data_IF_608223670641
#
_entry.id   IF_608223670641
#
_cell.length_a   1.000
_cell.length_b   1.000
_cell.length_c   1.000
_cell.angle_alpha   90.00
_cell.angle_beta   90.00
_cell.angle_gamma   90.00
#
_symmetry.space_group_name_H-M   'P 1'
#
loop_
_entity.id
_entity.type
_entity.pdbx_description
1 polymer ?
#
# COMPACT_ATOMS: atom_id res chain seq x y z
N UNK A 1 14.12 72.30 -27.60
CA UNK A 1 15.05 71.30 -28.14
C UNK A 1 16.01 70.68 -27.34
N UNK A 2 15.87 69.18 -27.73
CA UNK A 2 16.58 68.28 -26.62
C UNK A 2 15.63 68.15 -25.44
N UNK A 3 15.57 66.63 -25.58
CA UNK A 3 15.57 65.32 -25.56
C UNK A 3 16.47 65.03 -24.13
N UNK A 4 16.10 63.75 -23.50
CA UNK A 4 16.50 62.44 -22.96
C UNK A 4 15.37 62.10 -21.95
N UNK A 5 14.83 61.06 -21.53
CA UNK A 5 15.19 59.99 -21.36
C UNK A 5 15.59 59.52 -20.17
N UNK A 6 15.49 59.08 -19.20
CA UNK A 6 15.17 57.42 -19.10
C UNK A 6 14.97 56.64 -17.65
N UNK A 7 14.37 55.70 -17.11
CA UNK A 7 13.51 54.14 -17.66
C UNK A 7 12.56 54.10 -16.81
N UNK A 8 11.39 53.58 -17.07
CA UNK A 8 11.14 52.72 -15.98
C UNK A 8 10.73 51.32 -16.55
N UNK A 9 10.76 50.39 -16.46
CA UNK A 9 10.57 49.50 -17.60
C UNK A 9 8.76 48.67 -17.01
N UNK A 10 8.49 47.88 -18.43
CA UNK A 10 7.61 47.08 -18.73
C UNK A 10 7.59 45.74 -18.00
N UNK A 11 6.93 45.41 -16.57
CA UNK A 11 6.56 44.20 -15.51
C UNK A 11 5.66 43.37 -16.60
N UNK A 12 6.16 42.72 -17.21
CA UNK A 12 5.18 41.45 -18.14
C UNK A 12 4.72 40.57 -16.86
N UNK A 13 3.70 40.65 -16.72
CA UNK A 13 2.38 40.20 -15.68
C UNK A 13 2.08 38.81 -16.27
N UNK A 14 2.79 37.74 -15.96
CA UNK A 14 2.96 36.20 -16.42
C UNK A 14 2.00 35.64 -15.71
N UNK A 15 0.78 35.74 -16.52
CA UNK A 15 -0.58 35.08 -15.87
C UNK A 15 -0.11 33.64 -15.90
N UNK A 16 0.93 32.49 -14.94
CA UNK A 16 0.88 31.40 -14.94
C UNK A 16 -0.70 30.73 -15.17
N UNK A 17 -1.43 30.36 -15.89
CA UNK A 17 -2.57 29.97 -16.02
C UNK A 17 -2.78 28.62 -15.01
N UNK A 18 -2.29 28.22 -13.72
CA UNK A 18 -2.48 27.07 -13.08
C UNK A 18 -4.05 26.52 -13.41
N UNK A 19 -3.53 25.23 -14.91
CA UNK A 19 -4.57 24.55 -15.27
C UNK A 19 -5.22 23.55 -13.75
N UNK A 20 -6.05 23.89 -13.11
CA UNK A 20 -7.05 23.24 -12.01
C UNK A 20 -7.71 22.09 -12.67
N UNK A 21 -6.73 21.20 -12.54
CA UNK A 21 -7.51 19.70 -13.11
C UNK A 21 -8.32 19.18 -11.66
N UNK A 22 -9.01 19.30 -11.91
CA UNK A 22 -10.07 18.83 -10.50
C UNK A 22 -9.60 17.22 -10.23
N UNK A 23 -8.61 17.26 -9.22
CA UNK A 23 -8.17 16.29 -8.87
C UNK A 23 -9.85 14.66 -8.32
N UNK A 24 -9.50 14.03 -9.22
CA UNK A 24 -10.52 12.95 -8.34
C UNK A 24 -9.64 12.27 -7.32
N UNK A 25 -9.61 12.79 -6.38
CA UNK A 25 -9.12 12.38 -5.01
C UNK A 25 -10.88 11.30 -5.19
N UNK A 26 -10.46 10.05 -4.74
CA UNK A 26 -11.29 9.69 -4.12
C UNK A 26 -11.65 9.82 -2.85
N UNK A 27 -12.85 9.78 -2.17
CA UNK A 27 -12.90 10.63 -0.96
C UNK A 27 -12.67 9.72 0.30
N UNK A 28 -11.04 8.98 0.17
CA UNK A 28 -10.42 8.24 0.77
C UNK A 28 -9.97 9.24 2.20
N UNK A 29 -10.72 8.56 3.81
CA UNK A 29 -10.68 8.83 4.62
C UNK A 29 -9.09 9.02 4.86
N UNK A 30 -8.49 10.43 5.43
CA UNK A 30 -7.47 11.05 5.29
C UNK A 30 -6.64 9.81 6.37
N UNK A 31 -5.39 9.59 6.16
CA UNK A 31 -4.49 8.57 7.12
C UNK A 31 -3.31 9.51 8.14
N UNK A 32 -3.56 9.80 9.13
CA UNK A 32 -1.77 10.07 9.70
C UNK A 32 -1.11 8.81 9.79
N UNK A 33 -1.50 7.92 10.52
CA UNK A 33 -0.47 7.21 10.43
C UNK A 33 -1.22 5.24 10.23
N UNK A 34 0.04 4.28 9.62
CA UNK A 34 0.11 2.93 9.32
C UNK A 34 0.59 2.16 10.42
N UNK A 35 -0.16 1.48 11.39
CA UNK A 35 1.10 0.83 12.30
C UNK A 35 0.80 -1.22 11.42
N UNK A 36 1.19 -1.53 11.58
CA UNK A 36 1.68 -2.74 10.66
C UNK A 36 2.49 -3.66 11.87
N UNK A 37 2.02 -4.97 12.61
CA UNK A 37 2.88 -5.71 13.35
C UNK A 37 2.27 -7.21 12.58
N UNK A 38 3.37 -7.77 12.93
CA UNK A 38 3.32 -9.24 12.21
C UNK A 38 3.60 -10.26 13.21
N UNK A 39 3.15 -11.23 13.58
CA UNK A 39 3.97 -12.80 14.21
C UNK A 39 4.76 -13.08 13.12
N UNK A 40 6.29 -13.61 13.00
CA UNK A 40 6.92 -14.02 12.02
C UNK A 40 7.44 -15.32 12.72
N UNK A 41 6.93 -15.89 14.04
CA UNK A 41 7.41 -16.54 14.28
C UNK A 41 7.05 -18.41 14.13
N UNK A 42 6.16 -17.87 12.91
CA UNK A 42 5.88 -19.34 12.31
C UNK A 42 6.70 -19.53 10.98
N UNK A 43 7.38 -18.83 11.04
CA UNK A 43 8.10 -18.62 9.36
C UNK A 43 9.48 -19.74 9.43
N UNK A 44 9.33 -20.68 9.29
CA UNK A 44 10.43 -22.03 10.10
C UNK A 44 10.92 -22.04 8.60
N UNK A 45 11.06 -21.70 6.83
CA UNK A 45 11.67 -21.87 6.22
C UNK A 45 12.63 -20.73 5.85
N UNK A 46 13.74 -20.80 5.69
CA UNK A 46 15.14 -19.60 5.40
C UNK A 46 14.39 -19.19 4.06
N UNK A 47 14.08 -19.70 3.02
CA UNK A 47 13.85 -18.92 1.88
C UNK A 47 12.45 -18.14 2.04
N UNK A 48 11.66 -18.52 2.85
CA UNK A 48 10.26 -18.06 3.17
C UNK A 48 10.53 -16.80 3.96
N UNK A 49 11.67 -16.58 4.84
CA UNK A 49 11.85 -15.54 5.86
C UNK A 49 12.82 -14.61 5.44
N UNK A 50 13.26 -14.73 3.34
CA UNK A 50 14.20 -14.21 3.28
C UNK A 50 13.03 -12.72 2.34
N UNK A 51 11.72 -13.34 2.01
CA UNK A 51 10.36 -12.58 1.80
C UNK A 51 9.76 -12.22 2.57
N UNK A 52 9.02 -12.78 3.39
CA UNK A 52 8.29 -13.01 4.39
C UNK A 52 8.69 -12.04 5.95
N UNK A 53 9.92 -11.96 6.29
CA UNK A 53 10.27 -11.20 6.97
C UNK A 53 10.92 -9.96 7.51
N UNK A 54 10.41 -9.32 5.52
CA UNK A 54 9.99 -8.29 5.68
C UNK A 54 8.35 -7.55 5.57
N UNK A 55 7.74 -8.58 5.56
CA UNK A 55 6.17 -8.17 5.13
C UNK A 55 5.61 -6.95 6.03
N UNK A 56 5.83 -6.83 7.51
CA UNK A 56 5.95 -5.78 7.99
C UNK A 56 5.77 -4.12 7.43
N UNK A 57 7.49 -3.83 7.32
CA UNK A 57 7.70 -2.57 6.54
C UNK A 57 7.14 -2.81 5.23
N UNK A 58 6.91 -3.63 4.39
CA UNK A 58 6.64 -3.61 3.10
C UNK A 58 5.01 -3.76 3.05
N UNK A 59 4.45 -4.44 3.69
CA UNK A 59 2.85 -4.10 3.68
C UNK A 59 2.73 -2.63 4.13
N UNK A 60 3.42 -2.16 5.38
CA UNK A 60 3.30 -0.79 5.77
C UNK A 60 3.77 0.46 4.33
N UNK A 61 4.55 -0.04 3.78
CA UNK A 61 4.82 1.08 2.48
C UNK A 61 3.91 0.57 1.68
N UNK A 62 3.67 -1.05 1.24
CA UNK A 62 2.57 -0.75 -0.07
C UNK A 62 1.29 0.25 0.17
N UNK A 63 0.57 -0.02 1.34
CA UNK A 63 -0.19 1.18 1.91
C UNK A 63 -0.04 2.58 1.75
N UNK A 64 0.51 2.93 2.49
CA UNK A 64 1.57 4.68 2.44
C UNK A 64 1.42 5.04 1.07
N UNK A 65 1.78 3.83 -0.32
CA UNK A 65 1.58 4.37 -1.73
C UNK A 65 0.02 4.41 -2.39
N UNK A 66 -0.68 4.12 -1.29
CA UNK A 66 -2.50 3.88 -1.71
C UNK A 66 -3.07 4.92 -1.03
N UNK A 67 -2.94 5.62 -0.06
CA UNK A 67 -3.48 6.27 0.85
C UNK A 67 -3.08 8.36 0.68
N UNK A 68 -4.26 9.04 1.18
CA UNK A 68 -4.01 10.47 1.41
C UNK A 68 -3.26 10.46 2.92
N UNK A 69 -2.00 10.89 2.75
CA UNK A 69 -1.59 11.22 4.29
C UNK A 69 -2.00 12.32 4.56
N UNK A 70 -2.34 12.47 6.11
CA UNK A 70 -2.14 13.85 6.40
C UNK A 70 -1.72 14.54 7.85
N UNK A 71 -1.22 15.12 8.58
CA UNK A 71 -0.81 15.76 10.04
C UNK A 71 -2.22 16.34 10.44
N UNK A 72 -3.19 16.11 10.01
CA UNK A 72 -4.23 16.24 11.42
C UNK A 72 -4.31 14.97 12.12
N UNK A 73 -4.23 15.44 13.37
CA UNK A 73 -4.04 14.92 14.68
C UNK A 73 -6.25 13.97 14.58
N UNK A 74 -7.06 14.51 13.89
CA UNK A 74 -8.00 14.15 13.69
C UNK A 74 -8.07 13.02 12.64
N UNK A 75 -6.67 12.70 11.63
CA UNK A 75 -7.23 11.51 10.39
C UNK A 75 -6.69 10.56 11.12
N UNK A 76 -7.50 9.80 10.48
CA UNK A 76 -7.67 7.92 10.89
C UNK A 76 -6.28 7.21 11.24
N UNK A 77 -6.02 6.35 11.79
CA UNK A 77 -4.81 5.43 11.86
C UNK A 77 -5.31 3.87 11.29
N UNK A 78 -4.50 3.42 10.78
CA UNK A 78 -4.81 2.11 10.10
C UNK A 78 -3.78 0.92 11.07
N UNK A 79 -4.38 0.13 12.11
CA UNK A 79 -3.74 -0.86 12.95
C UNK A 79 -4.12 -2.16 12.24
N UNK A 80 -3.16 -2.55 11.92
CA UNK A 80 -2.99 -3.80 11.16
C UNK A 80 -2.27 -4.85 11.87
N UNK A 81 -3.11 -6.30 12.83
CA UNK A 81 -1.99 -7.27 13.22
C UNK A 81 -2.41 -8.38 12.00
N UNK A 82 -1.15 -9.36 11.47
CA UNK A 82 -1.23 -10.23 10.98
C UNK A 82 -1.13 -11.48 11.61
N UNK A 83 -1.72 -12.16 11.85
CA UNK A 83 -2.46 -13.32 12.47
C UNK A 83 -1.84 -14.57 12.28
N UNK A 84 -1.96 -14.45 10.86
CA UNK A 84 -1.43 -15.55 9.81
C UNK A 84 -0.78 -15.52 9.21
N UNK A 85 0.32 -16.48 8.18
CA UNK A 85 1.01 -16.48 7.52
C UNK A 85 1.56 -17.77 6.74
N UNK A 86 0.12 -18.63 6.46
CA UNK A 86 0.13 -20.12 5.96
C UNK A 86 1.11 -20.06 4.42
N UNK A 87 1.82 -21.08 4.27
CA UNK A 87 2.40 -21.21 3.68
C UNK A 87 2.38 -22.61 3.14
N UNK A 88 2.43 -22.76 1.92
CA UNK A 88 1.98 -24.27 1.76
C UNK A 88 2.97 -25.46 1.60
N UNK A 89 2.93 -26.22 2.17
CA UNK A 89 4.24 -27.37 2.49
C UNK A 89 4.02 -28.33 0.75
N UNK A 90 5.40 -28.43 0.60
CA UNK A 90 5.97 -29.47 -1.12
C UNK A 90 5.78 -29.07 -1.91
N UNK A 91 7.06 -28.81 -2.45
CA UNK A 91 7.67 -29.00 -3.80
C UNK A 91 7.75 -27.35 -4.33
N UNK A 92 6.59 -26.54 -4.62
CA UNK A 92 6.54 -25.00 -4.49
C UNK A 92 7.25 -24.11 -3.09
N UNK A 93 8.17 -25.10 -2.45
CA UNK A 93 8.24 -24.79 -1.10
C UNK A 93 10.03 -23.91 -1.35
N UNK A 94 10.73 -23.36 -2.78
CA UNK A 94 11.47 -23.03 -3.18
C UNK A 94 10.95 -21.31 -3.03
N UNK A 95 9.43 -21.25 -3.84
CA UNK A 95 9.49 -20.10 -3.75
C UNK A 95 8.12 -19.49 -2.59
N UNK A 96 7.43 -20.52 -2.09
CA UNK A 96 6.33 -20.58 -1.84
C UNK A 96 4.82 -19.71 -1.98
N UNK A 97 5.02 -20.44 -3.36
CA UNK A 97 3.93 -20.25 -4.29
C UNK A 97 2.72 -20.81 -4.40
N UNK A 98 2.41 -21.75 -3.39
CA UNK A 98 0.95 -22.52 -3.72
C UNK A 98 -0.05 -21.86 -3.50
N UNK A 99 -0.91 -22.45 -2.12
CA UNK A 99 -2.02 -22.20 -1.79
C UNK A 99 -1.52 -20.97 -0.33
N UNK A 100 -1.05 -19.92 -0.67
CA UNK A 100 -0.21 -19.32 0.20
C UNK A 100 -1.39 -18.33 0.70
N UNK A 101 -1.72 -17.84 1.89
CA UNK A 101 -2.61 -17.04 2.53
C UNK A 101 -2.21 -16.33 3.48
N UNK A 102 -2.51 -14.89 3.34
CA UNK A 102 -2.15 -14.10 4.46
C UNK A 102 -3.36 -12.98 4.75
N UNK A 103 -3.87 -13.56 6.26
CA UNK A 103 -4.58 -13.75 7.08
C UNK A 103 -4.40 -12.42 8.19
N UNK A 104 -5.20 -11.29 8.49
CA UNK A 104 -4.62 -10.29 9.38
C UNK A 104 -5.61 -9.58 9.98
N UNK A 105 -6.17 -9.57 10.83
CA UNK A 105 -6.86 -8.30 11.74
C UNK A 105 -6.80 -6.88 11.54
N UNK A 106 -7.78 -6.16 10.54
CA UNK A 106 -7.44 -4.94 10.47
C UNK A 106 -8.66 -3.77 10.87
N UNK A 107 -7.93 -2.73 11.70
CA UNK A 107 -8.81 -1.98 12.44
C UNK A 107 -8.45 -0.30 11.69
N UNK A 108 -9.21 0.35 11.80
CA UNK A 108 -9.07 1.57 10.97
C UNK A 108 -9.87 2.61 12.16
N UNK A 109 -9.47 3.30 12.81
CA UNK A 109 -9.64 4.03 13.72
C UNK A 109 -9.44 6.02 14.13
N UNK A 110 -10.40 6.78 14.10
CA UNK A 110 -9.86 7.57 14.65
C UNK A 110 -9.63 7.58 16.29
N UNK A 111 -8.23 7.80 16.82
CA UNK A 111 -7.84 7.85 18.39
C UNK A 111 -8.29 8.82 18.76
N UNK A 112 -8.99 10.10 18.65
CA UNK A 112 -10.07 11.34 19.20
C UNK A 112 -11.55 10.75 19.31
N UNK A 113 -11.90 10.77 18.37
CA UNK A 113 -13.57 10.48 18.64
C UNK A 113 -14.03 9.13 18.24
N UNK A 114 -13.27 7.94 17.81
CA UNK A 114 -13.75 6.80 17.40
C UNK A 114 -15.01 6.47 16.92
N UNK A 115 -15.31 7.90 15.85
CA UNK A 115 -16.11 7.75 15.30
C UNK A 115 -16.05 7.36 13.12
N UNK A 116 -17.00 6.17 13.51
CA UNK A 116 -16.56 5.67 11.95
C UNK A 116 -15.27 4.90 11.76
N UNK A 117 -15.10 4.14 13.22
CA UNK A 117 -14.10 3.31 13.27
C UNK A 117 -14.90 1.74 12.59
N UNK A 118 -13.65 1.35 11.72
CA UNK A 118 -14.47 -0.31 10.77
C UNK A 118 -13.00 -1.54 11.62
N UNK A 119 -13.71 -2.50 11.91
CA UNK A 119 -12.84 -3.52 12.47
C UNK A 119 -13.43 -4.42 11.63
N UNK A 120 -12.33 -5.45 10.90
CA UNK A 120 -12.55 -6.57 9.76
C UNK A 120 -11.48 -7.28 9.87
N UNK A 121 -11.25 -8.70 9.58
CA UNK A 121 -10.54 -9.93 9.40
C UNK A 121 -10.35 -9.79 7.76
N UNK A 122 -9.05 -9.58 7.10
CA UNK A 122 -8.96 -9.82 5.67
C UNK A 122 -8.07 -10.48 5.23
N UNK A 123 -8.62 -11.57 4.83
CA UNK A 123 -7.28 -12.72 4.18
C UNK A 123 -7.51 -12.37 2.59
N UNK A 124 -6.34 -12.71 2.37
CA UNK A 124 -5.69 -12.90 0.58
C UNK A 124 -5.04 -14.13 0.06
N UNK A 125 -5.56 -14.67 -0.93
CA UNK A 125 -5.31 -15.76 -1.34
C UNK A 125 -4.37 -15.09 -2.77
N UNK A 126 -4.15 -16.57 -3.99
CA UNK A 126 -3.36 -16.54 -4.77
C UNK A 126 -4.44 -15.84 -5.83
N UNK A 127 -5.70 -16.01 -5.24
CA UNK A 127 -6.88 -15.50 -6.59
C UNK A 127 -6.95 -13.77 -6.43
N UNK A 128 -6.76 -13.30 -5.24
CA UNK A 128 -6.80 -11.94 -4.80
C UNK A 128 -5.49 -11.33 -5.32
N UNK A 129 -4.18 -12.06 -5.29
CA UNK A 129 -2.53 -11.49 -6.02
C UNK A 129 -3.11 -11.81 -7.37
N UNK A 130 -3.41 -12.66 -8.16
CA UNK A 130 -3.57 -12.76 -9.79
C UNK A 130 -3.84 -11.80 -10.35
N UNK A 131 -5.02 -10.89 -10.30
CA UNK A 131 -4.81 -9.54 -11.22
C UNK A 131 -3.74 -8.73 -10.97
N UNK A 132 -2.44 -9.01 -10.58
CA UNK A 132 -1.72 -7.98 -10.36
C UNK A 132 -0.55 -8.39 -11.00
N UNK A 133 -0.46 -9.76 -11.19
CA UNK A 133 1.13 -10.30 -11.56
C UNK A 133 1.39 -9.81 -13.30
N UNK A 134 2.18 -9.78 -13.81
CA UNK A 134 2.50 -10.42 -15.42
C UNK A 134 1.49 -10.99 -16.13
N UNK A 135 1.40 -10.50 -16.89
CA UNK A 135 0.61 -11.00 -18.16
C UNK A 135 1.53 -12.34 -18.49
N UNK A 136 1.27 -13.58 -18.56
CA UNK A 136 1.54 -14.99 -18.95
C UNK A 136 2.31 -15.40 -17.95
N UNK A 137 2.65 -14.34 -16.19
CA UNK A 137 3.31 -15.61 -15.29
C UNK A 137 2.40 -16.19 -14.91
N UNK A 138 3.80 -17.16 -14.95
CA UNK A 138 3.55 -19.05 -14.19
C UNK A 138 4.13 -19.32 -13.09
N UNK A 139 3.64 -19.84 -11.97
CA UNK A 139 3.46 -20.13 -10.78
C UNK A 139 4.50 -21.61 -11.02
N UNK A 140 4.11 -22.23 -11.75
CA UNK A 140 4.64 -23.63 -12.17
C UNK A 140 6.64 -23.85 -12.76
N UNK A 141 6.21 -22.40 -13.13
CA UNK A 141 7.57 -23.04 -13.89
C UNK A 141 9.06 -22.53 -12.68
N UNK A 142 9.63 -23.56 -12.80
CA UNK A 142 11.13 -23.21 -12.25
C UNK A 142 11.84 -22.30 -11.89
N UNK A 143 11.45 -21.30 -12.64
CA UNK A 143 12.09 -19.81 -12.77
C UNK A 143 11.46 -18.87 -12.16
N UNK A 144 10.19 -18.83 -11.79
CA UNK A 144 9.79 -18.42 -11.29
C UNK A 144 10.03 -17.54 -10.19
N UNK A 145 9.84 -15.92 -10.19
CA UNK A 145 10.31 -15.45 -9.56
C UNK A 145 9.70 -14.83 -8.02
N UNK A 146 10.01 -16.03 -6.89
CA UNK A 146 9.06 -15.43 -6.06
C UNK A 146 8.72 -13.95 -5.47
N UNK A 147 9.80 -13.02 -5.52
CA UNK A 147 9.53 -11.33 -5.09
C UNK A 147 8.35 -11.37 -6.33
N UNK A 148 7.96 -11.17 -7.47
CA UNK A 148 6.75 -11.04 -8.15
C UNK A 148 5.81 -11.78 -7.66
N UNK A 149 5.21 -12.19 -7.18
CA UNK A 149 4.47 -13.30 -6.41
C UNK A 149 4.12 -12.38 -4.96
N UNK A 150 5.45 -12.69 -4.21
CA UNK A 150 5.30 -11.98 -2.68
C UNK A 150 4.45 -10.22 -3.00
N UNK A 151 5.37 -9.20 -4.04
CA UNK A 151 5.29 -8.13 -3.76
C UNK A 151 3.48 -8.09 -4.63
N UNK A 152 3.11 -9.04 -5.25
CA UNK A 152 1.56 -9.49 -5.34
C UNK A 152 0.21 -9.25 -4.54
N UNK A 153 1.24 -10.42 -3.27
CA UNK A 153 0.07 -10.55 -2.34
C UNK A 153 0.16 -9.30 -1.32
N UNK A 154 1.52 -9.00 -1.01
CA UNK A 154 1.37 -7.96 -0.62
C UNK A 154 0.25 -6.87 -0.69
N UNK A 155 0.44 -6.81 -2.28
CA UNK A 155 -0.33 -5.66 -2.93
C UNK A 155 -1.82 -5.46 -2.96
N UNK A 156 -2.38 -6.93 -3.25
CA UNK A 156 -3.42 -7.83 -2.85
C UNK A 156 -4.25 -7.01 -1.11
N UNK A 157 -3.43 -7.58 -0.37
CA UNK A 157 -3.57 -6.86 0.93
C UNK A 157 -3.73 -5.72 0.91
N UNK A 158 -2.84 -4.61 0.35
CA UNK A 158 -3.05 -3.46 0.62
C UNK A 158 -4.24 -2.91 0.34
N UNK A 159 -4.46 -3.24 -1.20
CA UNK A 159 -5.88 -3.14 -2.02
C UNK A 159 -6.92 -3.39 -1.47
N UNK A 160 -6.97 -4.11 -0.38
CA UNK A 160 -8.00 -4.98 0.50
C UNK A 160 -8.07 -3.80 1.91
N UNK A 161 -7.12 -3.04 2.19
CA UNK A 161 -7.35 -2.23 3.24
C UNK A 161 -8.03 -1.10 2.40
N UNK A 162 -7.27 -0.67 1.68
CA UNK A 162 -7.79 0.67 0.60
C UNK A 162 -8.93 0.47 0.55
N UNK A 163 -9.88 -0.39 0.01
CA UNK A 163 -10.88 -0.69 -0.44
C UNK A 163 -11.80 0.04 0.69
N UNK A 164 -11.26 -0.24 1.79
CA UNK A 164 -12.43 -0.11 3.22
C UNK A 164 -12.12 1.45 3.42
N UNK A 165 -11.43 2.69 3.05
CA UNK A 165 -11.42 3.78 3.22
C UNK A 165 -12.22 4.50 2.70
N UNK A 166 -13.22 4.15 1.91
CA UNK A 166 -13.86 4.88 1.11
C UNK A 166 -15.24 5.07 1.51
#
# INVERSE_FOLDING_TARGET
MEIIMFRTSIAAFLMATAVAFPSLAQDLKPIREVEVKVDTAGIGNPQAAAYWGTLQDDLKASILTKVAPSDDEAAYVIKIRIDDVSLANGFQEKLGLGETTLTGNVLVQDDKNHVGDDAYDLTVDVNAAKPLLPQGYDFTAADADGKIYYNAMVNAFADGVVSRLK
#
